data_IF_146408068140
#
_entry.id   IF_146408068140
#
_cell.length_a   1.000
_cell.length_b   1.000
_cell.length_c   1.000
_cell.angle_alpha   90.00
_cell.angle_beta   90.00
_cell.angle_gamma   90.00
#
_symmetry.space_group_name_H-M   'P 1'
#
loop_
_entity.id
_entity.type
_entity.pdbx_description
1 polymer ?
#
# COMPACT_ATOMS: atom_id res chain seq x y z
N UNK A 1 -41.26 15.29 -41.99
CA UNK A 1 -40.99 16.17 -40.96
C UNK A 1 -39.19 16.74 -41.28
N UNK A 2 -39.13 18.50 -42.19
CA UNK A 2 -37.74 18.51 -42.03
C UNK A 2 -37.02 18.40 -40.54
N UNK A 3 -35.68 17.96 -40.80
CA UNK A 3 -35.13 18.10 -39.27
C UNK A 3 -34.45 19.38 -39.32
N UNK A 4 -34.81 20.05 -38.45
CA UNK A 4 -34.24 21.63 -38.54
C UNK A 4 -33.08 21.91 -37.35
N UNK A 5 -32.61 20.62 -36.95
CA UNK A 5 -31.17 20.67 -36.12
C UNK A 5 -30.62 19.68 -36.08
N UNK A 6 -29.53 19.42 -36.34
CA UNK A 6 -28.63 18.30 -35.97
C UNK A 6 -27.27 18.59 -35.14
N UNK A 7 -27.59 17.29 -34.56
CA UNK A 7 -26.71 17.38 -33.04
C UNK A 7 -25.35 16.23 -33.49
N UNK A 8 -24.55 16.49 -33.54
CA UNK A 8 -23.37 15.71 -34.14
C UNK A 8 -22.09 16.18 -33.34
N UNK A 9 -21.03 15.30 -32.83
CA UNK A 9 -19.65 15.74 -32.52
C UNK A 9 -18.45 15.28 -34.02
N UNK A 10 -18.19 15.70 -34.66
CA UNK A 10 -17.37 14.92 -35.88
C UNK A 10 -15.68 15.11 -35.52
N UNK A 11 -15.70 15.61 -34.24
CA UNK A 11 -14.03 15.75 -34.01
C UNK A 11 -13.86 14.71 -33.25
N UNK A 12 -12.56 13.82 -33.45
CA UNK A 12 -12.10 12.39 -33.46
C UNK A 12 -11.51 13.02 -31.35
N UNK A 13 -11.79 12.01 -30.55
CA UNK A 13 -11.92 12.18 -29.11
C UNK A 13 -10.88 11.62 -28.85
N UNK A 14 -9.80 11.95 -29.43
CA UNK A 14 -8.12 11.18 -29.10
C UNK A 14 -7.81 11.40 -27.56
N UNK A 15 -7.46 12.55 -26.74
CA UNK A 15 -6.90 12.36 -25.47
C UNK A 15 -8.25 12.96 -25.10
N UNK A 16 -9.70 11.76 -25.22
CA UNK A 16 -10.59 12.79 -24.47
C UNK A 16 -11.42 11.52 -23.93
N UNK A 17 -12.08 11.52 -22.85
CA UNK A 17 -13.27 10.03 -22.57
C UNK A 17 -14.73 10.99 -22.66
N UNK A 18 -14.86 12.56 -22.70
CA UNK A 18 -16.38 13.09 -22.66
C UNK A 18 -16.04 13.89 -23.32
N UNK A 19 -17.02 14.40 -24.34
CA UNK A 19 -16.96 15.85 -24.92
C UNK A 19 -18.49 16.23 -24.93
N UNK A 20 -18.52 17.51 -24.15
CA UNK A 20 -20.40 18.10 -24.17
C UNK A 20 -20.25 19.10 -25.27
N UNK A 21 -21.61 18.70 -25.73
CA UNK A 21 -22.31 19.54 -26.92
C UNK A 21 -23.63 19.79 -26.47
N UNK A 22 -23.79 21.03 -26.73
CA UNK A 22 -22.64 22.27 -26.94
C UNK A 22 -21.65 22.41 -26.18
N UNK A 23 -20.21 22.54 -26.50
CA UNK A 23 -19.26 23.15 -26.13
C UNK A 23 -19.66 23.86 -24.77
N UNK A 24 -20.27 25.10 -25.17
CA UNK A 24 -20.57 26.58 -24.25
C UNK A 24 -22.29 26.62 -24.22
N UNK A 25 -22.82 27.28 -23.10
CA UNK A 25 -24.16 28.02 -23.26
C UNK A 25 -24.80 26.94 -22.41
N UNK A 26 -25.90 27.10 -22.30
CA UNK A 26 -26.84 26.44 -22.06
C UNK A 26 -27.66 25.26 -22.40
N UNK A 27 -26.91 24.97 -23.33
CA UNK A 27 -27.72 24.05 -24.42
C UNK A 27 -28.84 23.55 -24.64
N UNK A 28 -29.52 24.64 -25.67
CA UNK A 28 -31.10 24.62 -26.15
C UNK A 28 -31.25 23.31 -27.47
N UNK A 29 -31.83 22.68 -27.09
CA UNK A 29 -31.90 21.47 -28.09
C UNK A 29 -34.01 21.49 -28.59
N UNK A 30 -33.64 21.21 -29.56
CA UNK A 30 -35.30 21.27 -30.29
C UNK A 30 -35.74 19.83 -30.40
N UNK A 31 -36.86 19.68 -30.49
CA UNK A 31 -37.48 18.67 -30.35
C UNK A 31 -37.18 18.41 -31.44
N UNK A 32 -37.53 16.96 -32.04
CA UNK A 32 -37.23 16.28 -33.30
C UNK A 32 -36.03 16.77 -33.90
N UNK A 33 -34.66 17.14 -32.80
CA UNK A 33 -33.72 16.85 -33.75
C UNK A 33 -33.16 16.05 -33.88
N UNK A 34 -32.10 15.69 -34.70
CA UNK A 34 -31.02 14.48 -35.17
C UNK A 34 -29.64 14.44 -34.70
N UNK A 35 -29.97 13.55 -33.42
CA UNK A 35 -28.59 13.12 -33.14
C UNK A 35 -27.62 12.41 -33.72
N UNK A 36 -26.71 12.39 -34.24
CA UNK A 36 -26.25 11.42 -34.75
C UNK A 36 -24.75 11.23 -34.13
N UNK A 37 -24.36 9.50 -33.47
CA UNK A 37 -23.46 9.42 -33.09
C UNK A 37 -22.52 8.51 -33.43
N UNK A 38 -21.51 8.67 -33.75
CA UNK A 38 -20.56 7.65 -34.77
C UNK A 38 -19.70 6.21 -33.68
N UNK A 39 -19.57 5.29 -34.96
CA UNK A 39 -19.21 4.44 -34.08
C UNK A 39 -17.64 4.59 -33.54
N UNK A 40 -17.80 3.87 -32.49
CA UNK A 40 -16.97 3.92 -31.34
C UNK A 40 -17.41 5.12 -30.37
N UNK A 41 -18.68 5.66 -30.23
CA UNK A 41 -18.88 6.43 -29.24
C UNK A 41 -20.47 6.50 -28.70
N UNK A 42 -20.65 6.92 -27.63
CA UNK A 42 -21.80 6.75 -27.23
C UNK A 42 -22.59 7.88 -26.96
N UNK A 43 -23.67 8.68 -27.00
CA UNK A 43 -24.23 9.31 -26.44
C UNK A 43 -24.76 9.52 -25.31
N UNK A 44 -25.08 10.63 -23.94
CA UNK A 44 -25.58 10.82 -22.57
C UNK A 44 -26.37 12.04 -22.80
N UNK A 45 -27.88 11.59 -22.72
CA UNK A 45 -28.68 12.65 -23.07
C UNK A 45 -28.55 13.51 -21.19
N UNK A 46 -28.13 14.89 -21.43
CA UNK A 46 -28.20 15.12 -19.71
C UNK A 46 -28.91 16.22 -19.90
N UNK A 47 -29.96 16.50 -18.55
CA UNK A 47 -31.01 17.45 -18.72
C UNK A 47 -31.05 17.30 -16.74
N UNK A 48 -31.58 18.31 -16.18
CA UNK A 48 -32.14 19.42 -15.08
C UNK A 48 -31.08 18.28 -13.84
N UNK A 49 -30.00 18.37 -14.22
CA UNK A 49 -28.50 17.99 -13.26
C UNK A 49 -28.90 16.28 -13.58
N UNK A 50 -29.76 15.94 -14.34
CA UNK A 50 -29.79 13.93 -14.68
C UNK A 50 -29.11 13.43 -16.03
N UNK A 51 -28.52 12.38 -16.30
CA UNK A 51 -28.53 11.45 -16.99
C UNK A 51 -29.62 10.47 -17.42
N UNK A 52 -30.37 10.93 -18.73
CA UNK A 52 -31.72 10.91 -19.01
C UNK A 52 -31.54 9.29 -19.89
N UNK A 53 -31.12 9.20 -20.77
CA UNK A 53 -30.84 8.29 -21.14
C UNK A 53 -29.15 8.30 -22.39
N UNK A 54 -28.79 6.99 -22.79
CA UNK A 54 -27.87 6.74 -23.42
C UNK A 54 -28.23 6.20 -25.12
N UNK A 55 -27.49 6.60 -25.88
CA UNK A 55 -27.82 6.25 -27.37
C UNK A 55 -26.70 5.91 -28.12
N UNK A 56 -26.37 4.75 -28.29
CA UNK A 56 -25.48 3.92 -29.11
C UNK A 56 -25.25 4.16 -30.36
N UNK A 57 -24.32 4.06 -31.05
CA UNK A 57 -24.16 4.51 -32.79
C UNK A 57 -25.22 4.30 -33.49
N UNK A 58 -25.25 5.38 -34.40
CA UNK A 58 -26.71 5.67 -35.06
C UNK A 58 -27.04 6.55 -35.72
N UNK A 59 -27.83 6.88 -36.15
CA UNK A 59 -28.83 8.23 -36.14
C UNK A 59 -29.89 8.38 -35.32
N UNK A 60 -30.30 8.77 -34.45
CA UNK A 60 -31.61 9.26 -33.59
C UNK A 60 -32.36 9.98 -33.75
N UNK A 61 -33.56 10.50 -33.10
CA UNK A 61 -34.43 11.35 -33.32
C UNK A 61 -34.67 11.15 -32.20
N UNK A 62 -34.42 12.76 -31.33
CA UNK A 62 -34.97 13.58 -30.36
C UNK A 62 -36.57 13.50 -30.20
N UNK A 63 -37.52 12.31 -29.67
CA UNK A 63 -38.67 12.67 -29.54
C UNK A 63 -39.55 11.62 -28.06
N UNK A 64 -40.29 11.99 -27.20
CA UNK A 64 -40.52 11.46 -26.44
C UNK A 64 -40.81 10.25 -26.16
N UNK A 65 -40.57 9.47 -27.30
CA UNK A 65 -41.05 7.94 -27.15
C UNK A 65 -39.01 7.68 -27.13
N UNK A 66 -38.29 7.98 -27.21
CA UNK A 66 -36.84 7.85 -27.17
C UNK A 66 -36.11 8.49 -25.81
N UNK A 67 -36.92 9.13 -25.27
CA UNK A 67 -36.44 9.69 -23.73
C UNK A 67 -37.75 9.72 -23.08
N UNK A 68 -37.99 8.87 -22.21
CA UNK A 68 -39.55 8.45 -21.27
C UNK A 68 -40.04 9.56 -20.50
N UNK A 69 -38.56 10.04 -20.17
CA UNK A 69 -38.44 11.40 -19.06
C UNK A 69 -38.34 12.77 -19.94
N UNK A 70 -39.03 13.00 -21.32
CA UNK A 70 -38.86 14.12 -21.81
C UNK A 70 -40.94 14.14 -22.35
N UNK A 71 -41.23 12.90 -22.17
CA UNK A 71 -42.98 12.56 -22.03
C UNK A 71 -43.45 13.74 -20.50
N UNK A 72 -43.17 13.34 -19.83
CA UNK A 72 -43.67 14.91 -18.81
C UNK A 72 -43.37 16.42 -19.03
N UNK A 73 -42.61 16.32 -19.76
CA UNK A 73 -42.50 17.77 -20.04
C UNK A 73 -43.03 18.68 -21.64
N UNK A 74 -43.77 17.63 -22.31
CA UNK A 74 -44.65 18.01 -23.62
C UNK A 74 -45.72 17.79 -22.92
N UNK A 75 -46.42 17.17 -22.25
CA UNK A 75 -47.92 17.22 -21.43
C UNK A 75 -48.00 19.08 -20.97
N UNK A 76 -47.03 19.11 -20.20
CA UNK A 76 -47.08 21.01 -19.34
C UNK A 76 -47.01 21.98 -20.58
N UNK A 77 -46.63 22.13 -21.41
CA UNK A 77 -46.38 22.85 -22.51
C UNK A 77 -46.93 22.75 -23.83
N UNK A 78 -48.44 23.42 -23.68
CA UNK A 78 -49.69 23.55 -24.54
C UNK A 78 -48.68 25.02 -25.09
N UNK A 79 -48.64 25.11 -26.77
CA UNK A 79 -47.68 26.18 -27.59
C UNK A 79 -46.66 26.59 -27.49
N UNK A 80 -45.98 26.32 -29.27
CA UNK A 80 -45.31 27.12 -29.69
C UNK A 80 -43.96 26.57 -30.36
N UNK A 81 -42.66 26.29 -28.85
CA UNK A 81 -41.67 25.83 -29.31
C UNK A 81 -41.16 25.06 -28.56
N UNK A 82 -41.19 23.53 -28.90
CA UNK A 82 -40.39 22.58 -28.14
C UNK A 82 -38.87 22.67 -28.05
N UNK A 83 -38.10 23.71 -27.94
CA UNK A 83 -37.19 23.84 -27.27
C UNK A 83 -36.60 23.82 -25.69
N UNK A 84 -35.61 22.45 -25.27
CA UNK A 84 -35.57 22.68 -23.93
C UNK A 84 -34.01 22.52 -23.61
N UNK A 85 -34.00 22.73 -22.59
CA UNK A 85 -32.59 22.75 -21.78
C UNK A 85 -32.27 21.96 -21.33
N UNK A 86 -30.81 21.38 -23.02
CA UNK A 86 -30.54 20.18 -22.46
C UNK A 86 -29.25 20.19 -23.03
N UNK A 87 -28.36 19.07 -22.26
CA UNK A 87 -26.91 18.88 -23.13
C UNK A 87 -26.73 17.36 -23.49
N UNK A 88 -25.91 17.21 -24.77
CA UNK A 88 -25.36 16.01 -24.98
C UNK A 88 -23.92 15.50 -24.69
N UNK A 89 -23.48 14.76 -23.63
CA UNK A 89 -22.49 14.01 -23.42
C UNK A 89 -22.11 12.99 -24.52
N UNK A 90 -21.28 13.21 -25.16
CA UNK A 90 -20.21 12.13 -26.47
C UNK A 90 -19.31 11.40 -25.73
N UNK A 91 -19.59 10.11 -25.14
CA UNK A 91 -18.53 9.22 -24.73
C UNK A 91 -18.08 8.55 -25.43
N UNK A 92 -16.76 8.15 -25.30
CA UNK A 92 -15.48 7.79 -26.14
C UNK A 92 -15.49 6.31 -25.62
N UNK A 93 -16.25 4.73 -26.53
CA UNK A 93 -16.41 3.41 -25.77
C UNK A 93 -15.11 2.88 -26.86
N UNK A 94 -13.95 3.40 -27.61
CA UNK A 94 -12.93 2.84 -27.79
C UNK A 94 -12.43 2.40 -27.24
N UNK A 95 -11.25 1.33 -26.95
CA UNK A 95 -10.48 0.77 -26.12
C UNK A 95 -9.08 1.85 -26.26
N UNK A 96 -8.72 2.66 -25.19
CA UNK A 96 -7.68 3.21 -24.78
C UNK A 96 -6.31 2.01 -24.50
N UNK A 97 -5.01 1.89 -25.68
CA UNK A 97 -4.44 1.06 -25.30
C UNK A 97 -3.02 1.34 -24.42
N UNK A 98 -2.38 0.85 -23.83
CA UNK A 98 -0.95 0.90 -23.56
C UNK A 98 -0.93 2.19 -22.71
N UNK A 99 -1.36 2.31 -22.09
CA UNK A 99 -2.09 3.56 -20.87
C UNK A 99 -0.54 3.01 -19.55
N UNK A 100 0.50 3.97 -19.59
CA UNK A 100 1.63 3.83 -18.89
C UNK A 100 1.03 3.82 -17.18
N UNK A 101 1.38 3.19 -16.34
CA UNK A 101 1.01 3.47 -14.83
C UNK A 101 2.46 2.91 -14.11
N UNK A 102 2.34 2.76 -12.82
CA UNK A 102 3.51 3.24 -11.84
C UNK A 102 3.34 3.51 -10.56
N UNK A 103 4.07 2.93 -9.64
CA UNK A 103 3.74 3.22 -8.34
C UNK A 103 4.59 4.53 -7.58
N UNK A 104 4.05 5.58 -7.29
CA UNK A 104 4.52 7.18 -6.63
C UNK A 104 4.80 6.70 -5.31
N UNK A 105 4.56 5.56 -4.66
CA UNK A 105 5.06 6.05 -3.22
C UNK A 105 5.37 4.42 -3.52
N UNK A 106 6.81 4.08 -2.38
CA UNK A 106 7.49 2.64 -2.58
C UNK A 106 6.26 1.62 -1.91
N UNK A 107 6.49 0.66 -2.93
CA UNK A 107 6.03 -0.79 -2.08
C UNK A 107 7.04 -1.20 -0.93
N UNK A 108 6.68 -1.29 0.57
CA UNK A 108 7.29 -2.18 1.17
C UNK A 108 7.37 -3.81 0.98
N UNK A 109 8.16 -4.43 0.57
CA UNK A 109 8.11 -5.87 1.10
C UNK A 109 9.20 -6.59 1.81
N UNK A 110 8.58 -7.40 3.05
CA UNK A 110 9.58 -7.92 3.65
C UNK A 110 10.43 -8.68 3.15
N UNK A 111 11.37 -8.97 3.58
CA UNK A 111 13.05 -9.49 3.29
C UNK A 111 13.35 -10.34 4.31
N UNK A 112 13.18 -11.19 4.94
CA UNK A 112 13.30 -12.41 5.90
C UNK A 112 14.92 -12.25 5.93
N UNK A 113 16.10 -12.52 7.02
CA UNK A 113 16.91 -13.03 6.79
C UNK A 113 18.05 -12.12 5.45
N UNK A 114 17.41 -11.25 4.97
CA UNK A 114 18.43 -10.36 3.91
C UNK A 114 18.14 -9.00 4.65
N UNK A 115 19.32 -7.97 4.32
CA UNK A 115 19.78 -6.77 4.72
C UNK A 115 19.11 -6.27 5.65
N UNK A 116 18.11 -5.07 5.77
CA UNK A 116 17.36 -4.64 6.67
C UNK A 116 16.23 -5.20 7.28
N UNK A 117 15.82 -6.37 6.66
CA UNK A 117 14.61 -7.11 6.74
C UNK A 117 13.57 -6.64 5.90
N UNK A 118 13.27 -5.53 4.84
CA UNK A 118 13.01 -4.79 3.88
C UNK A 118 13.62 -4.60 2.59
N UNK A 119 12.51 -4.54 1.90
CA UNK A 119 13.11 -3.82 0.56
C UNK A 119 11.65 -3.13 -0.05
N UNK A 120 12.07 -1.90 -0.54
CA UNK A 120 11.28 -0.79 -1.06
C UNK A 120 11.16 -1.14 -2.28
N UNK A 121 10.19 -1.21 -3.18
CA UNK A 121 10.07 -1.87 -4.35
C UNK A 121 8.81 -0.96 -5.21
N UNK A 122 9.66 -0.55 -6.63
CA UNK A 122 8.64 0.48 -7.62
C UNK A 122 8.35 -0.66 -8.56
N UNK A 123 6.99 -0.74 -8.97
CA UNK A 123 6.45 -1.95 -9.91
C UNK A 123 5.96 -0.77 -11.22
N UNK A 124 5.68 -1.34 -12.05
CA UNK A 124 5.63 -0.39 -13.40
C UNK A 124 5.08 -1.01 -14.17
N UNK A 125 4.32 -0.70 -15.45
CA UNK A 125 3.89 -1.47 -16.24
C UNK A 125 3.27 -0.27 -17.39
N UNK A 126 2.33 -1.24 -18.12
CA UNK A 126 0.92 -0.76 -18.98
C UNK A 126 -0.59 -1.49 -18.67
N UNK A 127 -1.09 -0.53 -19.45
CA UNK A 127 -2.82 -1.31 -18.93
C UNK A 127 -3.49 -0.69 -20.31
N UNK A 128 -4.45 -1.01 -20.37
CA UNK A 128 -5.68 -1.31 -21.35
C UNK A 128 -7.20 -1.11 -20.76
N UNK A 129 -7.41 0.00 -20.95
CA UNK A 129 -8.60 0.05 -20.46
C UNK A 129 -9.89 0.43 -21.79
N UNK A 130 -11.71 0.14 -21.24
CA UNK A 130 -12.18 0.78 -22.65
C UNK A 130 -13.54 1.65 -21.38
N UNK A 131 -14.12 2.10 -21.84
CA UNK A 131 -15.60 2.91 -21.40
C UNK A 131 -16.55 1.57 -21.42
N UNK A 132 -17.32 0.83 -20.09
CA UNK A 132 -18.41 0.02 -20.32
C UNK A 132 -19.49 0.73 -20.31
N UNK A 133 -19.82 1.81 -19.32
CA UNK A 133 -20.84 2.70 -18.88
C UNK A 133 -20.60 4.04 -19.12
N UNK A 134 -21.30 4.62 -20.34
CA UNK A 134 -21.27 6.09 -20.23
C UNK A 134 -22.05 6.99 -19.83
N UNK A 135 -22.91 6.52 -19.19
CA UNK A 135 -23.77 7.17 -18.08
C UNK A 135 -22.89 6.97 -16.83
N UNK A 136 -22.59 5.77 -16.62
CA UNK A 136 -21.93 6.11 -14.73
C UNK A 136 -20.43 7.16 -15.22
N UNK A 137 -19.63 7.38 -16.19
CA UNK A 137 -18.89 7.94 -16.20
C UNK A 137 -19.00 9.32 -16.52
N UNK A 138 -20.16 9.45 -17.23
CA UNK A 138 -20.74 10.97 -17.18
C UNK A 138 -21.29 11.52 -15.46
N UNK A 139 -21.81 10.61 -15.10
CA UNK A 139 -22.74 10.91 -13.36
C UNK A 139 -21.49 11.35 -12.26
N UNK A 140 -19.99 9.90 -12.74
CA UNK A 140 -19.32 10.16 -11.60
C UNK A 140 -18.47 11.08 -11.81
N UNK A 141 -17.89 11.87 -13.08
CA UNK A 141 -17.14 12.33 -13.40
C UNK A 141 -17.14 14.13 -13.85
N UNK A 142 -18.65 14.09 -14.39
CA UNK A 142 -18.67 15.64 -14.87
C UNK A 142 -19.99 16.33 -14.46
N UNK A 143 -20.87 15.39 -13.95
CA UNK A 143 -21.83 15.68 -12.83
C UNK A 143 -22.25 17.01 -13.37
N UNK A 144 -22.59 17.27 -14.46
CA UNK A 144 -23.19 18.35 -15.43
C UNK A 144 -22.15 19.61 -15.02
N UNK A 145 -21.09 19.82 -14.55
CA UNK A 145 -20.70 21.25 -14.61
C UNK A 145 -19.22 21.04 -15.83
N UNK A 146 -18.58 20.48 -16.24
CA UNK A 146 -16.85 20.76 -16.95
C UNK A 146 -17.97 19.72 -18.62
N UNK A 147 -17.10 20.93 -19.14
CA UNK A 147 -17.67 20.52 -20.62
C UNK A 147 -16.56 19.36 -21.22
N UNK A 148 -15.65 18.95 -20.94
CA UNK A 148 -14.63 17.99 -21.13
C UNK A 148 -14.74 16.83 -20.03
N UNK A 149 -14.07 15.60 -20.34
CA UNK A 149 -13.05 14.53 -19.55
C UNK A 149 -11.90 14.82 -20.35
N UNK A 150 -10.75 14.79 -20.12
CA UNK A 150 -9.62 14.41 -20.47
C UNK A 150 -8.94 13.29 -19.66
N UNK A 151 -8.45 12.60 -20.65
CA UNK A 151 -7.85 10.95 -19.97
C UNK A 151 -6.70 11.04 -19.40
N UNK A 152 -6.36 11.83 -18.77
CA UNK A 152 -5.16 12.38 -18.08
C UNK A 152 -5.58 12.54 -16.73
N UNK A 153 -7.10 13.34 -16.70
CA UNK A 153 -7.73 13.22 -14.79
C UNK A 153 -7.94 11.71 -14.37
N UNK A 154 -8.73 11.24 -15.72
CA UNK A 154 -9.16 9.94 -15.40
C UNK A 154 -7.61 9.10 -14.74
N UNK A 155 -6.99 9.08 -15.69
CA UNK A 155 -5.97 7.81 -15.81
C UNK A 155 -5.01 8.14 -13.90
N UNK A 156 -5.34 9.73 -13.54
CA UNK A 156 -4.48 9.34 -11.90
C UNK A 156 -5.34 8.19 -11.35
N UNK A 157 -6.72 8.21 -11.53
CA UNK A 157 -7.75 7.44 -10.55
C UNK A 157 -7.61 6.18 -10.72
N UNK A 158 -7.40 5.59 -12.22
CA UNK A 158 -6.63 4.37 -12.83
C UNK A 158 -5.59 3.84 -12.51
N UNK A 159 -4.86 4.62 -12.39
CA UNK A 159 -3.51 3.95 -11.62
C UNK A 159 -3.28 4.10 -10.43
N UNK A 160 -4.08 4.90 -9.73
CA UNK A 160 -4.55 4.60 -8.10
C UNK A 160 -4.88 3.14 -8.08
N UNK A 161 -5.91 2.74 -8.19
CA UNK A 161 -6.52 1.57 -7.91
C UNK A 161 -5.49 0.58 -8.73
N UNK A 162 -5.14 0.43 -9.76
CA UNK A 162 -3.66 -0.20 -10.42
C UNK A 162 -3.14 -0.49 -8.74
N UNK A 163 -2.35 0.36 -8.71
CA UNK A 163 -1.67 0.23 -7.47
C UNK A 163 -2.04 0.25 -6.29
N UNK A 164 -2.76 0.71 -5.75
CA UNK A 164 -3.82 -0.06 -4.83
C UNK A 164 -3.75 -1.91 -4.88
N UNK A 165 -4.37 -2.29 -6.10
CA UNK A 165 -4.38 -3.88 -5.63
C UNK A 165 -2.99 -4.45 -6.15
N UNK A 166 -1.74 -3.65 -6.74
CA UNK A 166 -0.65 -3.90 -6.78
C UNK A 166 0.19 -4.43 -5.00
N UNK A 167 -0.06 -3.30 -4.17
CA UNK A 167 0.24 -3.16 -2.58
C UNK A 167 0.00 -4.15 -1.96
N UNK A 168 -1.76 -4.25 -2.16
CA UNK A 168 -2.44 -5.66 -1.53
C UNK A 168 -1.82 -7.13 -1.91
N UNK A 169 -1.93 -7.02 -3.26
CA UNK A 169 -0.48 -8.50 -3.41
C UNK A 169 0.51 -8.86 -3.07
N UNK A 170 1.46 -7.65 -2.90
CA UNK A 170 2.71 -7.80 -2.35
C UNK A 170 2.78 -7.84 -0.37
N UNK A 171 1.49 -7.68 -0.10
CA UNK A 171 1.48 -8.01 1.11
C UNK A 171 0.75 -9.14 1.64
N UNK A 172 -0.19 -9.75 0.84
CA UNK A 172 -0.90 -11.30 0.89
C UNK A 172 0.69 -12.35 0.39
N UNK A 173 0.92 -12.16 -1.07
CA UNK A 173 1.54 -13.15 -1.42
C UNK A 173 3.09 -12.74 -0.41
N UNK A 174 3.74 -12.31 0.29
CA UNK A 174 4.65 -11.83 0.40
C UNK A 174 6.27 -12.59 0.09
N UNK A 175 6.33 -12.29 -1.69
CA UNK A 175 7.48 -12.88 -1.84
C UNK A 175 8.89 -12.93 -1.17
N UNK A 176 9.03 -12.76 -0.16
CA UNK A 176 10.82 -12.43 0.55
C UNK A 176 11.53 -12.10 -0.27
N UNK A 177 11.92 -12.26 -1.28
CA UNK A 177 12.94 -11.57 -1.89
C UNK A 177 12.55 -10.92 -3.28
N UNK A 178 13.65 -9.93 -4.05
CA UNK A 178 12.98 -9.69 -5.39
C UNK A 178 12.72 -10.64 -6.61
N UNK A 179 13.91 -11.63 -6.59
CA UNK A 179 13.86 -12.51 -7.45
C UNK A 179 12.71 -13.33 -7.96
N UNK A 180 11.92 -13.83 -6.52
CA UNK A 180 10.61 -14.25 -6.32
C UNK A 180 9.67 -13.34 -6.62
N UNK A 181 9.71 -12.24 -6.48
CA UNK A 181 8.98 -11.45 -7.21
C UNK A 181 9.02 -11.22 -8.48
N UNK A 182 10.08 -11.20 -9.03
CA UNK A 182 10.04 -11.18 -10.47
C UNK A 182 9.37 -12.29 -11.01
N UNK A 183 9.27 -13.00 -10.38
CA UNK A 183 9.13 -14.52 -11.16
C UNK A 183 7.91 -15.19 -10.48
N UNK A 184 7.12 -14.10 -10.50
CA UNK A 184 5.03 -14.33 -10.31
C UNK A 184 4.80 -12.68 -10.96
N UNK A 185 5.18 -12.58 -11.80
CA UNK A 185 4.58 -11.18 -12.71
C UNK A 185 3.08 -11.28 -13.18
N UNK A 186 3.19 -12.37 -13.71
CA UNK A 186 1.94 -13.40 -14.72
C UNK A 186 0.81 -13.32 -13.32
N UNK A 187 1.05 -13.76 -12.69
CA UNK A 187 0.40 -14.03 -11.57
C UNK A 187 -0.30 -12.98 -10.69
N UNK A 188 0.26 -11.93 -10.55
CA UNK A 188 0.41 -10.28 -10.35
C UNK A 188 -0.59 -9.72 -11.09
N UNK A 189 0.34 -9.90 -12.24
CA UNK A 189 -1.06 -9.42 -13.57
C UNK A 189 -2.39 -9.56 -13.62
N UNK A 190 -2.61 -10.87 -13.55
CA UNK A 190 -3.53 -11.59 -12.95
C UNK A 190 -4.56 -10.97 -11.90
N UNK A 191 -3.98 -11.39 -10.60
CA UNK A 191 -4.31 -10.54 -9.28
C UNK A 191 -5.24 -9.59 -9.37
N UNK A 192 -4.15 -8.45 -9.94
CA UNK A 192 -3.95 -6.81 -10.28
C UNK A 192 -5.72 -6.24 -10.90
N UNK A 193 -5.61 -7.47 -11.82
CA UNK A 193 -6.76 -6.95 -12.80
C UNK A 193 -8.15 -7.95 -12.29
N UNK A 194 -8.07 -8.88 -11.85
CA UNK A 194 -9.26 -9.32 -10.70
C UNK A 194 -9.23 -8.15 -9.47
N UNK A 195 -8.25 -7.79 -8.64
CA UNK A 195 -8.78 -6.58 -7.66
C UNK A 195 -9.20 -5.02 -8.28
N UNK A 196 -8.39 -4.84 -9.31
CA UNK A 196 -9.16 -3.01 -10.11
C UNK A 196 -9.93 -3.35 -10.33
N UNK A 197 -10.59 -4.30 -10.87
CA UNK A 197 -12.03 -3.98 -11.48
C UNK A 197 -12.98 -3.34 -11.03
N UNK A 198 -13.38 -4.43 -9.59
CA UNK A 198 -14.65 -3.57 -9.03
C UNK A 198 -14.30 -1.41 -9.25
N UNK A 199 -12.93 -1.40 -8.93
CA UNK A 199 -12.87 0.14 -8.64
C UNK A 199 -13.02 0.82 -10.52
N UNK A 200 -12.47 0.13 -11.36
CA UNK A 200 -12.47 0.38 -12.73
C UNK A 200 -14.19 0.42 -13.05
N UNK A 201 -15.02 -0.91 -12.67
CA UNK A 201 -16.94 -0.82 -12.74
C UNK A 201 -17.10 0.68 -12.35
N UNK A 202 -17.05 0.79 -10.65
CA UNK A 202 -17.46 2.20 -10.17
C UNK A 202 -16.99 3.35 -10.78
N UNK A 203 -16.40 3.50 -11.25
CA UNK A 203 -15.94 4.44 -12.26
C UNK A 203 -16.49 4.23 -13.64
N UNK A 204 -17.51 3.28 -14.20
CA UNK A 204 -18.26 2.82 -15.81
C UNK A 204 -16.72 2.62 -16.56
N UNK A 205 -15.88 1.74 -16.23
CA UNK A 205 -14.53 0.85 -17.06
C UNK A 205 -14.36 0.01 -16.93
N UNK A 206 -13.87 -0.81 -18.04
CA UNK A 206 -13.08 -1.78 -18.08
C UNK A 206 -12.06 -1.85 -18.01
N UNK A 207 -11.27 -2.97 -17.15
CA UNK A 207 -10.20 -3.29 -17.24
C UNK A 207 -9.42 -4.34 -18.37
N UNK A 208 -9.42 -4.06 -19.57
CA UNK A 208 -9.20 -4.81 -20.56
C UNK A 208 -7.49 -5.62 -20.63
N UNK A 209 -6.65 -4.89 -20.29
CA UNK A 209 -5.36 -6.00 -19.91
C UNK A 209 -4.68 -5.07 -19.17
N UNK A 210 -3.77 -5.99 -18.14
CA UNK A 210 -2.18 -5.14 -17.51
C UNK A 210 -1.58 -5.77 -17.43
N UNK A 211 -0.24 -5.59 -18.19
CA UNK A 211 1.53 -5.54 -18.21
C UNK A 211 2.34 -5.60 -16.97
N UNK A 212 2.72 -6.00 -16.59
CA UNK A 212 3.78 -5.66 -15.05
C UNK A 212 4.86 -5.55 -16.20
N UNK A 213 5.52 -4.26 -16.39
CA UNK A 213 6.88 -3.59 -17.53
C UNK A 213 7.90 -4.48 -16.18
N UNK A 214 8.21 -4.05 -15.33
CA UNK A 214 8.81 -5.27 -13.99
C UNK A 214 8.78 -4.37 -12.69
N UNK A 215 9.70 -4.88 -11.40
CA UNK A 215 10.19 -4.92 -10.23
C UNK A 215 11.47 -4.01 -10.35
N UNK A 216 11.14 -2.94 -9.64
CA UNK A 216 12.88 -1.83 -9.63
C UNK A 216 13.02 -2.01 -7.69
N UNK A 217 14.11 -2.67 -7.22
CA UNK A 217 14.35 -2.40 -6.06
C UNK A 217 14.56 -0.43 -5.73
N UNK A 218 14.04 0.05 -4.51
CA UNK A 218 14.07 1.27 -4.69
C UNK A 218 15.22 1.42 -3.44
N UNK A 219 15.96 2.45 -3.62
CA UNK A 219 16.72 2.82 -2.45
C UNK A 219 16.33 2.71 -1.04
N UNK A 220 16.66 2.02 -0.63
CA UNK A 220 16.09 1.34 1.45
C UNK A 220 17.27 1.24 1.90
N UNK A 221 16.97 2.84 2.90
CA UNK A 221 18.05 3.25 4.05
C UNK A 221 17.19 2.70 5.69
N UNK A 222 17.65 2.40 6.63
CA UNK A 222 17.39 2.21 7.94
C UNK A 222 16.90 3.55 8.02
N UNK A 223 17.15 4.51 7.79
CA UNK A 223 16.02 6.03 8.05
C UNK A 223 14.69 5.64 7.26
N UNK A 224 14.55 5.42 5.84
CA UNK A 224 13.09 5.35 5.54
C UNK A 224 12.45 4.61 5.74
N UNK A 225 12.91 3.60 6.53
CA UNK A 225 12.09 2.08 6.48
C UNK A 225 12.01 3.05 8.38
N UNK A 226 12.59 3.86 8.87
CA UNK A 226 12.36 4.21 10.28
C UNK A 226 11.46 4.89 9.59
N UNK A 227 11.07 5.91 9.22
CA UNK A 227 10.29 7.11 8.95
C UNK A 227 8.85 6.50 8.42
N UNK A 228 8.78 5.18 7.75
CA UNK A 228 7.61 4.71 7.38
C UNK A 228 7.15 3.22 8.04
N UNK A 229 7.92 3.21 9.54
CA UNK A 229 7.35 2.63 10.61
C UNK A 229 7.58 1.19 10.57
N UNK A 230 8.58 0.97 9.53
CA UNK A 230 8.83 -0.65 9.34
C UNK A 230 9.98 -1.38 9.70
N UNK A 231 10.80 -0.27 10.56
CA UNK A 231 11.81 -0.21 11.22
C UNK A 231 11.90 -0.07 13.00
N UNK A 232 12.61 -1.20 13.75
CA UNK A 232 12.41 -0.31 15.80
C UNK A 232 13.25 0.17 15.30
N UNK A 233 13.02 1.44 16.86
CA UNK A 233 13.53 2.45 17.02
C UNK A 233 14.99 2.11 17.33
N UNK A 234 15.17 0.92 18.45
CA UNK A 234 16.21 0.15 19.23
C UNK A 234 16.83 -0.28 17.99
N UNK A 235 16.74 -1.15 16.97
CA UNK A 235 17.33 -1.76 15.59
C UNK A 235 18.03 -0.96 14.88
N UNK A 236 17.13 0.49 14.76
CA UNK A 236 17.47 1.66 13.53
C UNK A 236 19.08 2.47 15.23
N UNK A 237 18.58 2.06 16.11
CA UNK A 237 19.24 3.04 16.82
C UNK A 237 20.90 2.31 17.42
N UNK A 238 20.71 0.42 17.34
CA UNK A 238 22.13 -0.32 16.74
C UNK A 238 22.99 -0.04 15.49
N UNK A 239 22.25 -0.15 14.53
CA UNK A 239 22.75 0.32 13.08
C UNK A 239 23.52 1.51 13.17
N UNK A 240 23.14 2.53 13.73
CA UNK A 240 23.68 4.03 13.81
C UNK A 240 24.92 4.19 14.78
N UNK A 241 24.75 3.43 15.70
CA UNK A 241 25.72 2.94 16.66
C UNK A 241 27.06 1.89 16.00
N UNK A 242 26.42 1.02 14.76
CA UNK A 242 27.91 0.16 14.05
C UNK A 242 28.12 0.93 12.88
N UNK A 243 27.33 2.14 12.17
CA UNK A 243 28.27 2.51 11.18
C UNK A 243 29.18 4.09 11.86
N UNK A 244 28.61 4.36 13.10
CA UNK A 244 29.74 4.98 14.00
C UNK A 244 31.09 4.67 14.14
N UNK A 245 31.08 3.70 15.16
CA UNK A 245 32.19 2.83 15.17
C UNK A 245 33.08 2.99 13.40
N UNK A 246 32.25 2.01 12.83
CA UNK A 246 32.92 1.69 11.72
C UNK A 246 33.37 2.98 11.05
N UNK A 247 32.77 3.90 10.75
CA UNK A 247 33.49 5.51 10.78
C UNK A 247 34.51 5.33 10.95
N UNK A 248 34.55 5.71 12.75
CA UNK A 248 35.94 5.92 13.24
C UNK A 248 36.78 5.27 12.84
N UNK A 249 36.38 3.89 13.29
CA UNK A 249 37.74 2.61 12.60
C UNK A 249 38.20 2.56 11.38
N UNK A 250 37.49 3.18 10.50
CA UNK A 250 37.78 3.65 8.52
C UNK A 250 38.60 5.03 8.77
N UNK A 251 38.44 5.70 9.62
CA UNK A 251 39.27 6.77 9.89
C UNK A 251 40.58 6.83 10.41
N UNK A 252 41.25 5.45 10.42
CA UNK A 252 42.37 5.23 11.55
C UNK A 252 43.24 4.88 10.70
N UNK A 253 43.96 5.49 9.54
CA UNK A 253 44.35 4.79 8.34
C UNK A 253 45.32 5.56 7.29
N UNK A 254 45.87 6.77 7.81
CA UNK A 254 47.00 7.87 7.58
C UNK A 254 46.45 9.17 7.18
N UNK A 255 47.20 9.64 8.30
CA UNK A 255 47.65 10.94 7.84
C UNK A 255 47.01 12.65 8.52
N UNK A 256 46.93 13.41 9.61
CA UNK A 256 46.59 14.63 9.81
C UNK A 256 44.73 14.33 10.12
N UNK A 257 43.77 14.42 10.98
CA UNK A 257 42.76 14.62 11.29
C UNK A 257 42.59 14.36 12.81
N UNK A 258 43.71 13.67 13.50
CA UNK A 258 43.88 14.66 15.23
C UNK A 258 42.81 15.60 15.43
N UNK A 259 41.51 15.90 15.41
CA UNK A 259 40.71 17.42 15.92
C UNK A 259 39.36 17.21 16.01
N UNK A 260 38.49 16.08 15.51
CA UNK A 260 37.32 16.28 15.52
C UNK A 260 36.74 15.17 16.04
N UNK A 261 37.56 13.62 16.16
CA UNK A 261 36.96 12.08 16.35
C UNK A 261 37.08 12.07 17.55
N UNK A 262 38.01 12.81 18.32
CA UNK A 262 38.41 12.62 19.82
C UNK A 262 37.35 13.99 20.64
N UNK A 263 37.09 14.47 19.65
CA UNK A 263 36.01 15.75 20.47
C UNK A 263 34.32 15.56 21.28
N UNK A 264 34.40 14.84 20.41
CA UNK A 264 33.08 14.18 20.69
C UNK A 264 32.61 12.88 21.57
N UNK A 265 33.97 11.91 21.19
CA UNK A 265 33.82 11.24 22.76
C UNK A 265 34.32 11.67 23.91
N UNK A 266 34.70 12.72 24.26
CA UNK A 266 35.24 13.59 25.10
C UNK A 266 34.08 14.27 25.70
N UNK A 267 32.80 14.66 24.68
CA UNK A 267 31.98 15.39 25.06
C UNK A 267 30.84 14.97 25.87
N UNK A 268 30.64 13.73 25.53
CA UNK A 268 29.73 12.64 26.21
C UNK A 268 30.68 12.36 27.36
N UNK A 269 31.39 12.22 27.56
CA UNK A 269 32.00 12.14 29.22
C UNK A 269 31.93 13.57 30.00
N UNK A 270 32.28 14.46 29.81
CA UNK A 270 31.86 15.59 30.77
C UNK A 270 30.40 15.97 31.03
N UNK A 271 29.21 15.55 30.44
CA UNK A 271 27.71 15.59 30.68
C UNK A 271 27.56 14.79 31.72
N UNK A 272 28.26 13.07 32.03
CA UNK A 272 28.14 12.59 33.31
C UNK A 272 28.97 12.82 34.32
N UNK A 273 30.16 13.81 34.15
CA UNK A 273 31.04 14.18 35.29
C UNK A 273 30.16 14.98 36.47
N UNK A 274 29.21 15.90 35.63
CA UNK A 274 28.70 17.00 36.58
C UNK A 274 27.35 16.05 37.50
N UNK A 275 27.08 15.18 36.68
CA UNK A 275 26.00 14.37 37.39
C UNK A 275 26.50 13.68 38.54
N UNK A 276 27.64 12.93 38.33
CA UNK A 276 28.66 12.32 39.33
C UNK A 276 29.63 13.33 40.35
N UNK A 277 29.25 14.49 40.22
CA UNK A 277 29.68 15.84 41.48
C UNK A 277 28.55 15.68 42.02
N UNK A 278 27.17 15.89 42.37
CA UNK A 278 26.52 16.09 42.74
C UNK A 278 25.95 15.15 43.30
N UNK A 279 26.31 13.77 43.54
CA UNK A 279 26.51 12.50 44.09
C UNK A 279 27.39 12.04 44.97
N UNK A 280 28.51 12.84 45.30
CA UNK A 280 29.30 13.12 45.86
C UNK A 280 29.46 13.81 46.91
N UNK A 281 28.69 14.95 46.85
CA UNK A 281 28.54 16.06 48.18
C UNK A 281 27.86 16.18 49.02
N UNK A 282 26.43 14.63 48.99
CA UNK A 282 25.83 14.08 50.14
C UNK A 282 25.92 13.62 51.24
N UNK A 283 27.55 12.97 51.00
CA UNK A 283 27.63 11.51 51.69
C UNK A 283 28.46 12.06 53.19
N UNK A 284 28.78 13.37 53.39
CA UNK A 284 29.55 13.48 54.70
C UNK A 284 28.40 13.66 56.03
N UNK A 285 27.65 13.14 55.99
CA UNK A 285 26.45 13.43 57.48
C UNK A 285 25.30 12.35 57.50
N UNK A 286 26.14 11.07 57.92
CA UNK A 286 25.46 10.98 58.79
C UNK A 286 26.04 9.48 59.33
N UNK A 287 26.69 9.55 60.11
CA UNK A 287 27.90 8.56 60.66
C UNK A 287 27.35 8.45 62.21
N UNK A 288 26.42 7.12 62.52
CA UNK A 288 26.25 6.59 63.66
C UNK A 288 24.94 5.52 63.47
N UNK A 289 25.52 4.21 63.83
CA UNK A 289 24.99 3.35 64.05
C UNK A 289 24.96 1.48 63.16
N UNK A 290 25.65 1.07 63.91
CA UNK A 290 25.82 -0.80 63.90
C UNK A 290 26.16 -1.70 62.37
N UNK A 291 27.09 -1.99 62.69
CA UNK A 291 27.73 -3.15 61.89
C UNK A 291 27.22 -4.61 62.41
N UNK A 292 27.38 -5.70 61.98
CA UNK A 292 27.75 -6.14 60.95
C UNK A 292 27.25 -7.38 59.97
N UNK A 293 27.43 -7.75 58.91
CA UNK A 293 28.09 -9.21 57.92
C UNK A 293 27.05 -9.51 57.20
N UNK A 294 26.61 -10.49 56.41
CA UNK A 294 27.58 -10.51 55.27
C UNK A 294 27.24 -11.04 53.83
N UNK A 295 28.36 -10.32 52.70
CA UNK A 295 28.26 -10.84 51.26
C UNK A 295 28.02 -10.68 50.32
N UNK A 296 28.35 -11.40 49.01
CA UNK A 296 27.90 -10.19 47.91
C UNK A 296 26.95 -10.58 46.65
N UNK A 297 26.66 -9.86 45.65
CA UNK A 297 26.34 -10.26 44.38
C UNK A 297 27.50 -10.02 43.46
N UNK A 298 27.75 -10.65 42.55
CA UNK A 298 28.94 -10.09 42.11
C UNK A 298 28.41 -10.00 40.41
N UNK A 299 29.32 -8.84 39.50
CA UNK A 299 29.35 -8.12 38.81
C UNK A 299 29.67 -8.38 37.32
N UNK A 300 29.61 -8.55 36.17
CA UNK A 300 29.92 -8.02 34.91
C UNK A 300 31.01 -8.99 34.05
N UNK A 301 30.66 -8.42 32.80
CA UNK A 301 31.05 -8.44 31.34
C UNK A 301 31.03 -10.39 30.74
N UNK A 302 30.85 -9.63 29.28
CA UNK A 302 31.27 -10.92 28.29
C UNK A 302 32.22 -10.79 27.65
N UNK A 303 32.38 -11.15 26.45
CA UNK A 303 32.27 -11.99 25.63
C UNK A 303 33.16 -13.41 25.10
N UNK A 304 32.60 -14.31 23.94
CA UNK A 304 32.61 -14.68 23.16
C UNK A 304 33.75 -15.97 22.88
N UNK A 305 33.39 -17.19 22.14
CA UNK A 305 33.05 -17.65 21.15
C UNK A 305 32.39 -18.81 20.98
N UNK A 306 31.87 -19.31 20.00
CA UNK A 306 30.97 -20.41 19.60
C UNK A 306 30.89 -22.04 20.31
N UNK A 307 30.64 -22.39 20.87
CA UNK A 307 30.35 -24.04 21.16
C UNK A 307 29.38 -24.17 21.91
N UNK A 308 28.73 -25.19 22.15
CA UNK A 308 27.38 -25.81 21.81
C UNK A 308 26.15 -25.38 23.02
N UNK A 309 25.16 -24.88 22.19
CA UNK A 309 24.28 -23.46 23.29
C UNK A 309 23.81 -24.63 24.76
N UNK A 310 24.68 -23.94 25.63
CA UNK A 310 24.09 -24.04 26.73
C UNK A 310 22.46 -24.45 26.74
N UNK A 311 22.26 -25.62 27.06
CA UNK A 311 20.67 -26.04 27.23
C UNK A 311 20.62 -25.14 28.77
N UNK A 312 19.19 -24.08 28.69
CA UNK A 312 18.88 -23.81 29.81
C UNK A 312 18.08 -24.70 30.74
N UNK A 313 18.46 -24.61 31.84
CA UNK A 313 18.24 -25.51 33.03
C UNK A 313 16.44 -25.34 33.34
N UNK A 314 15.45 -24.66 32.79
CA UNK A 314 14.63 -24.71 32.31
C UNK A 314 14.34 -24.22 30.98
N UNK A 315 12.99 -25.22 30.73
CA UNK A 315 13.01 -24.43 28.66
C UNK A 315 11.55 -24.77 28.64
N UNK A 316 11.28 -23.94 27.46
CA UNK A 316 10.19 -24.02 27.09
C UNK A 316 9.59 -24.97 26.37
N UNK A 317 8.10 -25.57 26.08
CA UNK A 317 7.79 -26.56 25.15
C UNK A 317 8.54 -27.18 23.76
N UNK A 318 8.75 -25.64 23.35
CA UNK A 318 9.33 -25.47 22.01
C UNK A 318 10.80 -25.94 22.12
N UNK A 319 11.72 -25.52 23.05
CA UNK A 319 13.09 -25.70 23.50
C UNK A 319 13.15 -27.43 23.83
N UNK A 320 12.64 -27.66 24.28
CA UNK A 320 12.30 -29.11 24.91
C UNK A 320 11.99 -30.20 23.60
N UNK A 321 10.99 -29.54 22.81
CA UNK A 321 10.98 -30.11 21.22
C UNK A 321 12.17 -30.46 20.55
N UNK A 322 12.48 -29.49 20.80
CA UNK A 322 13.80 -29.77 19.83
C UNK A 322 14.98 -29.93 20.60
N UNK A 323 15.33 -29.87 22.21
CA UNK A 323 15.90 -31.09 22.64
C UNK A 323 15.60 -32.75 22.57
N UNK A 324 14.38 -32.80 22.56
CA UNK A 324 14.05 -34.25 22.30
C UNK A 324 14.21 -34.61 21.16
N UNK A 325 14.53 -33.69 19.99
CA UNK A 325 14.18 -34.07 18.28
C UNK A 325 12.32 -34.52 18.07
N UNK A 326 11.59 -34.13 18.97
CA UNK A 326 10.22 -34.49 18.59
C UNK A 326 9.17 -32.93 18.50
N UNK A 327 7.92 -33.78 17.77
CA UNK A 327 7.04 -32.74 17.97
C UNK A 327 6.70 -31.92 19.21
N UNK A 328 6.40 -30.76 18.79
CA UNK A 328 6.11 -29.76 19.85
C UNK A 328 4.83 -30.22 21.27
N UNK A 329 3.73 -30.79 19.93
CA UNK A 329 3.01 -31.50 19.95
C UNK A 329 2.56 -32.77 20.86
N UNK A 330 3.47 -33.54 20.60
CA UNK A 330 3.88 -35.15 21.42
C UNK A 330 4.58 -34.35 22.99
N UNK A 331 5.32 -33.23 22.75
CA UNK A 331 5.43 -32.61 24.22
C UNK A 331 4.70 -32.21 25.21
N UNK A 332 3.72 -31.55 24.72
CA UNK A 332 2.61 -31.46 25.33
C UNK A 332 2.08 -32.02 25.60
N UNK A 333 1.92 -33.64 25.33
CA UNK A 333 0.84 -34.14 25.59
C UNK A 333 1.93 -35.38 26.42
N UNK A 334 2.85 -35.16 26.62
CA UNK A 334 3.73 -36.26 27.29
C UNK A 334 3.71 -35.21 28.95
N UNK A 335 3.86 -33.46 29.03
CA UNK A 335 3.44 -32.86 30.13
C UNK A 335 2.20 -32.96 30.57
N UNK A 336 0.82 -33.27 29.69
CA UNK A 336 -0.15 -33.67 30.08
C UNK A 336 -0.62 -34.97 30.92
N UNK A 337 -0.26 -36.04 30.03
CA UNK A 337 0.18 -37.32 30.89
C UNK A 337 0.64 -37.67 32.04
N UNK A 338 1.60 -36.65 32.12
CA UNK A 338 2.48 -36.31 33.56
C UNK A 338 3.52 -37.42 33.58
N UNK A 339 4.47 -37.44 32.14
CA UNK A 339 5.10 -38.28 32.36
C UNK A 339 6.29 -38.00 32.03
N UNK A 340 6.68 -36.39 31.71
CA UNK A 340 7.19 -35.49 31.75
C UNK A 340 6.63 -34.62 33.43
N UNK A 341 7.87 -34.27 34.07
CA UNK A 341 7.49 -32.98 35.08
C UNK A 341 7.21 -32.09 34.70
N UNK A 342 6.65 -30.85 34.86
CA UNK A 342 6.71 -29.60 34.52
C UNK A 342 5.73 -28.55 35.16
N UNK A 343 5.82 -27.94 35.17
CA UNK A 343 5.25 -26.44 35.60
C UNK A 343 4.26 -25.87 34.81
N UNK A 344 2.89 -25.78 34.63
CA UNK A 344 2.38 -24.72 33.86
C UNK A 344 2.25 -23.55 34.68
N UNK A 345 2.69 -22.18 33.94
CA UNK A 345 2.32 -20.85 34.19
C UNK A 345 1.86 -20.08 33.49
N UNK A 346 0.38 -19.75 33.35
CA UNK A 346 -0.43 -19.51 32.60
C UNK A 346 -0.77 -20.00 31.29
N UNK A 347 -0.81 -19.75 30.45
CA UNK A 347 -0.66 -21.30 28.73
C UNK A 347 0.35 -21.66 28.31
N UNK A 348 1.68 -21.67 29.52
CA UNK A 348 2.83 -22.57 28.46
C UNK A 348 3.35 -23.30 30.33
N UNK A 349 4.20 -24.49 29.50
CA UNK A 349 4.74 -24.98 30.50
C UNK A 349 6.45 -24.64 30.55
N UNK A 350 6.49 -25.02 31.86
CA UNK A 350 8.09 -24.63 32.15
C UNK A 350 8.64 -26.67 32.45
N UNK A 351 9.84 -26.95 31.42
CA UNK A 351 10.06 -28.40 31.52
C UNK A 351 11.65 -27.96 32.53
N UNK A 352 11.79 -28.52 33.39
CA UNK A 352 13.51 -28.86 33.70
C UNK A 352 14.38 -29.33 33.15
N UNK A 353 15.46 -29.61 32.46
CA UNK A 353 16.64 -30.23 32.08
C UNK A 353 16.55 -31.65 32.61
N UNK A 354 16.56 -31.67 33.75
CA UNK A 354 16.27 -32.83 34.68
C UNK A 354 15.41 -33.53 34.70
N UNK A 355 13.99 -33.32 34.21
CA UNK A 355 12.94 -33.96 34.24
C UNK A 355 12.95 -34.64 32.59
N UNK A 356 13.31 -34.27 31.60
CA UNK A 356 13.62 -34.58 30.77
C UNK A 356 14.45 -35.51 30.57
N UNK A 357 15.86 -35.41 31.08
CA UNK A 357 17.09 -36.49 31.03
C UNK A 357 16.28 -37.80 32.36
N UNK A 358 15.44 -37.63 33.37
CA UNK A 358 14.98 -38.42 34.27
C UNK A 358 13.75 -38.88 32.75
N UNK A 359 13.32 -38.59 32.08
CA UNK A 359 12.54 -39.39 31.21
C UNK A 359 13.20 -40.23 30.31
N UNK A 360 14.43 -39.58 29.80
CA UNK A 360 15.21 -40.04 28.74
C UNK A 360 15.90 -41.64 29.20
N UNK A 361 15.93 -41.60 30.44
CA UNK A 361 16.57 -42.72 31.03
C UNK A 361 15.34 -43.42 31.75
N UNK A 362 14.45 -43.30 31.85
CA UNK A 362 13.30 -44.34 31.79
C UNK A 362 12.76 -45.19 31.34
#
# INVERSE_FOLDING_TARGET
>A
MAVSEMIELTREMRDRIVQRWPENGEGRIKMGAALIVHQGQNAVFYRDGKSLDTFGPGRHILTTANVPLLTNLVSSTIWGDNIFSAVVYYVAMREFPQEGWGTRQPIAMQTPGQGLGWLLIGAHGTFGFEVKDAKRVVDTFVGGGQAALDLRDVKTRLVNAITQAATDWFAEVNPGNLMKAQGMLDEMSTAIKIKAQDQFDAMGMLLKSITIGGLSPLETSAEKLKDMGLLDANMYMQLKALETIERSSQGGGGGAGTGVGLGAGMGAGMGLGNMMAGMFGGMQQQQQGAQPQAAPPQAASAPAPAGPAAVPAIMGVTEAAAYLGVAVEDVVDLCNSGQIKAKKIGSQYRISKSAIDEFMNS
#
